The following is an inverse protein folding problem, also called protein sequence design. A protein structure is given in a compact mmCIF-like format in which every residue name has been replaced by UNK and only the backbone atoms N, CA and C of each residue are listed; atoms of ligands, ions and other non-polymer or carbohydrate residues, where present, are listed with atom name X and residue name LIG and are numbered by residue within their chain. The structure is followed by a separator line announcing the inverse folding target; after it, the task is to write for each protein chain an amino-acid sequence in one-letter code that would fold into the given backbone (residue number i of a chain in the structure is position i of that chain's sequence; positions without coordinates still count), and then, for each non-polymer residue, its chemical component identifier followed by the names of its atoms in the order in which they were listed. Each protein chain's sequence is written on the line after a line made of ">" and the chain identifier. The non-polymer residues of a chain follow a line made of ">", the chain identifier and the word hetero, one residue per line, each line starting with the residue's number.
data_IF_799165053395
#
_entry.id   IF_799165053395
#
_cell.length_a   1.000
_cell.length_b   1.000
_cell.length_c   1.000
_cell.angle_alpha   90.00
_cell.angle_beta   90.00
_cell.angle_gamma   90.00
#
_symmetry.space_group_name_H-M   'P 1'
#
loop_
_entity.id
_entity.type
_entity.pdbx_description
1 polymer ?
#
# COMPACT_ATOMS: atom_id res chain seq x y z
N UNK A 1 -7.12 -10.30 -1.60
CA UNK A 1 -5.90 -11.11 -2.23
C UNK A 1 -4.69 -9.95 -1.57
N UNK A 2 -3.56 -10.13 -1.38
CA UNK A 2 -2.51 -9.41 -1.22
C UNK A 2 -1.88 -8.26 -2.48
N UNK A 3 -1.86 -8.68 -3.92
CA UNK A 3 -2.07 -8.22 -5.04
C UNK A 3 -2.94 -6.98 -5.42
N UNK A 4 -4.26 -7.33 -4.85
CA UNK A 4 -5.43 -6.23 -4.78
C UNK A 4 -4.72 -5.25 -3.30
N UNK A 5 -4.31 -5.80 -2.17
CA UNK A 5 -3.95 -4.44 -1.53
C UNK A 5 -3.09 -3.53 -2.10
N UNK A 6 -2.35 -3.88 -2.69
CA UNK A 6 -1.08 -3.40 -3.19
C UNK A 6 -1.42 -2.58 -4.40
N UNK A 7 -2.19 -2.64 -4.58
CA UNK A 7 -3.03 -1.60 -6.01
C UNK A 7 -3.77 -0.92 -5.11
N UNK A 8 -4.56 -1.23 -4.02
CA UNK A 8 -4.90 -0.18 -3.38
C UNK A 8 -4.23 0.90 -2.67
N UNK A 9 -3.00 0.24 -2.14
CA UNK A 9 -1.94 1.00 -1.30
C UNK A 9 -1.45 2.31 -2.31
N UNK A 10 -1.12 1.55 -3.92
CA UNK A 10 -0.35 2.68 -4.84
C UNK A 10 -1.37 3.55 -5.49
N UNK A 11 -2.77 3.47 -5.66
CA UNK A 11 -3.74 4.40 -5.39
C UNK A 11 -3.99 5.30 -4.42
N UNK A 12 -3.45 4.94 -3.22
CA UNK A 12 -3.89 5.85 -1.95
C UNK A 12 -2.88 6.56 -2.21
N UNK A 13 -1.46 6.06 -2.36
CA UNK A 13 0.05 7.03 -2.28
C UNK A 13 0.16 7.88 -3.38
N UNK A 14 -0.28 7.49 -4.69
CA UNK A 14 0.13 7.98 -5.99
C UNK A 14 -1.29 8.67 -6.41
N UNK A 15 -2.23 8.40 -6.39
CA UNK A 15 -3.10 8.69 -6.74
C UNK A 15 -4.69 10.03 -6.36
N UNK A 16 -4.37 9.41 -4.99
CA UNK A 16 -6.08 9.28 -4.25
C UNK A 16 -5.87 11.10 -3.62
N UNK A 17 -4.80 11.21 -3.61
CA UNK A 17 -4.78 13.14 -3.11
C UNK A 17 -3.81 13.97 -4.05
N UNK A 18 -3.76 13.39 -4.84
CA UNK A 18 -2.44 14.12 -5.96
C UNK A 18 -3.29 14.15 -7.43
N UNK A 19 -3.44 15.19 -7.84
CA UNK A 19 -3.49 15.42 -9.40
C UNK A 19 -2.74 15.73 -10.41
N UNK A 20 -1.58 14.88 -11.01
CA UNK A 20 -0.91 14.73 -12.19
C UNK A 20 -1.26 15.55 -13.61
N UNK A 21 -0.07 16.48 -13.54
CA UNK A 21 -0.11 17.32 -14.73
C UNK A 21 -0.18 16.84 -16.56
N UNK A 22 0.29 15.96 -16.15
CA UNK A 22 1.33 15.36 -17.42
C UNK A 22 0.61 13.28 -16.93
N UNK A 23 0.78 12.35 -18.31
CA UNK A 23 1.18 11.33 -18.23
C UNK A 23 2.75 10.29 -17.33
N UNK A 24 3.58 11.29 -17.87
CA UNK A 24 4.72 11.21 -17.62
C UNK A 24 5.58 11.31 -16.09
N UNK A 25 4.63 12.23 -15.63
CA UNK A 25 4.73 12.44 -13.62
C UNK A 25 4.07 11.16 -13.21
N UNK A 26 3.04 11.02 -13.71
CA UNK A 26 2.13 9.80 -12.82
C UNK A 26 3.24 8.44 -13.40
N UNK A 27 3.56 8.32 -14.26
CA UNK A 27 4.83 7.32 -14.33
C UNK A 27 6.07 7.34 -13.71
N UNK A 28 6.28 8.68 -13.54
CA UNK A 28 7.92 8.69 -12.97
C UNK A 28 7.30 8.56 -11.37
N UNK A 29 6.35 8.76 -10.42
CA UNK A 29 5.68 8.75 -9.56
C UNK A 29 5.18 7.14 -9.07
N UNK A 30 4.96 6.14 -9.62
CA UNK A 30 5.08 5.03 -10.07
C UNK A 30 5.80 4.22 -9.62
N UNK A 31 6.80 4.70 -10.89
CA UNK A 31 8.36 4.07 -10.67
C UNK A 31 9.27 4.08 -9.45
N UNK A 32 8.60 5.66 -9.16
CA UNK A 32 9.60 5.65 -7.61
C UNK A 32 8.99 5.01 -6.50
N UNK A 33 7.36 5.18 -6.42
CA UNK A 33 6.83 4.24 -5.16
C UNK A 33 7.33 2.55 -5.49
N UNK A 34 7.32 2.14 -6.87
CA UNK A 34 7.43 0.34 -6.88
C UNK A 34 9.70 0.10 -6.46
N UNK A 35 10.30 1.53 -6.57
CA UNK A 35 11.78 1.32 -6.09
C UNK A 35 11.78 1.47 -4.65
N UNK A 36 10.78 2.34 -3.90
CA UNK A 36 10.35 2.53 -2.76
C UNK A 36 10.29 0.97 -2.08
N UNK A 37 9.35 0.87 -2.52
CA UNK A 37 8.88 -0.89 -2.11
C UNK A 37 9.69 -1.85 -2.31
N UNK A 38 10.36 -1.92 -3.61
CA UNK A 38 11.46 -3.41 -3.72
C UNK A 38 12.96 -3.02 -2.82
N UNK A 39 13.04 -1.74 -2.14
CA UNK A 39 13.95 -1.78 -1.00
C UNK A 39 13.92 -2.12 0.25
N UNK A 40 12.77 -2.65 0.47
CA UNK A 40 12.42 -3.22 1.88
C UNK A 40 11.41 -4.69 1.62
N UNK A 41 12.09 -4.76 0.68
CA UNK A 41 10.91 -6.42 0.58
C UNK A 41 10.19 -7.45 1.72
N UNK A 42 11.09 -7.63 2.88
CA UNK A 42 10.49 -7.96 4.37
C UNK A 42 9.36 -6.77 4.98
N UNK A 43 9.68 -6.07 4.87
CA UNK A 43 8.40 -5.37 5.43
C UNK A 43 7.15 -5.11 4.26
N UNK A 44 7.33 -5.42 2.96
CA UNK A 44 5.73 -5.52 2.27
C UNK A 44 5.80 -6.76 2.34
N UNK A 45 6.15 -7.92 2.58
CA UNK A 45 5.40 -9.11 2.96
C UNK A 45 4.59 -9.46 3.88
N UNK A 46 5.48 -8.95 4.71
CA UNK A 46 4.64 -8.71 6.37
C UNK A 46 3.37 -8.23 6.02
N UNK A 47 3.66 -7.36 5.47
CA UNK A 47 2.18 -6.17 5.30
C UNK A 47 1.00 -6.40 4.45
N UNK A 48 1.60 -7.14 3.29
CA UNK A 48 0.70 -7.70 2.45
C UNK A 48 0.16 -9.34 3.13
N UNK A 49 0.76 -9.88 3.99
CA UNK A 49 0.60 -10.99 4.27
C UNK A 49 -0.76 -11.42 4.55
N UNK A 50 -1.45 -12.17 4.16
CA UNK A 50 -2.89 -12.57 4.99
C UNK A 50 -2.85 -13.00 6.27
N UNK A 51 -3.05 -12.19 7.61
CA UNK A 51 -3.42 -13.12 8.75
C UNK A 51 -4.55 -13.57 8.59
N UNK A 52 -4.60 -15.14 8.64
CA UNK A 52 -5.32 -16.18 8.54
C UNK A 52 -6.17 -16.33 10.20
N UNK A 53 -5.37 -15.14 11.37
CA UNK A 53 -6.03 -15.27 12.33
C UNK A 53 -5.99 -13.92 12.81
N UNK A 54 -6.74 -13.19 13.34
CA UNK A 54 -7.37 -11.91 13.86
C UNK A 54 -6.51 -11.79 15.09
N UNK A 55 -5.27 -10.58 15.36
CA UNK A 55 -5.35 -10.61 17.04
C UNK A 55 -5.94 -9.96 17.50
N UNK A 56 -6.60 -10.36 18.39
CA UNK A 56 -8.09 -9.84 19.57
C UNK A 56 -7.92 -8.51 20.05
N UNK A 57 -6.28 -8.33 20.39
CA UNK A 57 -5.76 -6.98 21.06
C UNK A 57 -5.58 -5.89 19.98
N UNK A 58 -5.22 -6.30 18.51
CA UNK A 58 -5.17 -5.34 17.60
C UNK A 58 -6.28 -4.82 17.15
N UNK A 59 -7.26 -6.00 16.87
CA UNK A 59 -8.58 -5.66 16.02
C UNK A 59 -9.19 -5.05 17.12
N UNK A 60 -9.31 -4.97 18.40
CA UNK A 60 -10.07 -3.96 19.41
C UNK A 60 -10.06 -2.64 19.18
N UNK A 61 -8.41 -2.05 18.91
CA UNK A 61 -7.93 -0.74 18.68
C UNK A 61 -8.38 -0.27 17.32
N UNK A 62 -9.26 -1.03 16.08
CA UNK A 62 -9.54 -0.73 14.80
C UNK A 62 -11.14 -0.95 14.92
N UNK A 63 -11.55 -1.05 15.94
CA UNK A 63 -13.11 -1.08 16.18
C UNK A 63 -13.67 0.44 17.05
N UNK A 64 -13.01 1.13 17.67
CA UNK A 64 -12.88 1.83 18.52
C UNK A 64 -13.07 3.83 18.42
N UNK A 65 -13.69 3.60 17.28
CA UNK A 65 -13.95 4.98 16.48
C UNK A 65 -15.82 4.47 16.58
#
# INVERSE_FOLDING_TARGET
>A
MPVEHLWQWLREDVTYHTCYQSSTELIERVLLFEQDINSHPFEISDRLWVKNHLDSDEEKLRVST
#
